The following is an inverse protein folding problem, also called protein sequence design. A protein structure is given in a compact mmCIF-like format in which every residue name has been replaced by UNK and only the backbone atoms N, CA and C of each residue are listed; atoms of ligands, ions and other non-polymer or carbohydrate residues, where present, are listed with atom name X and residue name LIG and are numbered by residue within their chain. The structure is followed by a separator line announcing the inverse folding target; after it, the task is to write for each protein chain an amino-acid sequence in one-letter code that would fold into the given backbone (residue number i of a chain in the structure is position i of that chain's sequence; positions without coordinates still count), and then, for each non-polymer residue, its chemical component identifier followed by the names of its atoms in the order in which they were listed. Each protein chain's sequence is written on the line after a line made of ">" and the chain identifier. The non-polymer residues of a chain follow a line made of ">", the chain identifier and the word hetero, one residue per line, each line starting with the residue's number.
data_IF_436191518364
#
_entry.id   IF_436191518364
#
_cell.length_a   1.000
_cell.length_b   1.000
_cell.length_c   1.000
_cell.angle_alpha   90.00
_cell.angle_beta   90.00
_cell.angle_gamma   90.00
#
_symmetry.space_group_name_H-M   'P 1'
#
loop_
_entity.id
_entity.type
_entity.pdbx_description
1 polymer ?
#
# COMPACT_ATOMS: atom_id res chain seq x y z
N UNK A 1 18.19 -27.04 -45.92
CA UNK A 1 16.83 -27.92 -45.28
C UNK A 1 15.66 -27.34 -46.11
N UNK A 2 14.50 -27.97 -46.33
CA UNK A 2 13.27 -27.20 -46.72
C UNK A 2 12.76 -26.74 -45.61
N UNK A 3 12.26 -25.69 -45.24
CA UNK A 3 11.36 -25.06 -44.74
C UNK A 3 9.88 -24.66 -44.84
N UNK A 4 8.92 -25.50 -44.85
CA UNK A 4 7.85 -26.20 -45.58
C UNK A 4 6.65 -25.44 -44.54
N UNK A 5 7.06 -25.23 -43.42
CA UNK A 5 6.20 -25.10 -41.91
C UNK A 5 5.67 -23.75 -41.60
N UNK A 6 6.41 -22.76 -42.27
CA UNK A 6 6.33 -21.23 -41.85
C UNK A 6 5.02 -20.49 -42.11
N UNK A 7 3.95 -21.06 -42.38
CA UNK A 7 2.59 -20.14 -43.21
C UNK A 7 1.44 -20.81 -42.48
N UNK A 8 2.03 -22.08 -41.19
CA UNK A 8 0.38 -22.10 -40.40
C UNK A 8 0.21 -21.16 -38.97
N UNK A 9 -0.40 -20.19 -39.29
CA UNK A 9 -0.66 -19.78 -38.13
C UNK A 9 -1.78 -20.18 -36.83
N UNK A 10 -2.26 -21.29 -37.36
CA UNK A 10 -3.10 -21.65 -36.27
C UNK A 10 -2.06 -23.28 -35.66
N UNK A 11 -1.64 -22.26 -33.63
CA UNK A 11 -1.33 -24.08 -33.65
C UNK A 11 -2.71 -25.02 -33.69
N UNK A 12 -2.06 -26.07 -34.25
CA UNK A 12 -2.92 -27.50 -34.44
C UNK A 12 -2.78 -27.90 -33.10
N UNK A 13 -3.88 -28.59 -32.27
CA UNK A 13 -4.00 -28.80 -30.96
C UNK A 13 -5.01 -29.78 -31.39
N UNK A 14 -4.65 -31.14 -30.72
CA UNK A 14 -5.32 -32.22 -30.43
C UNK A 14 -6.16 -31.78 -29.25
N UNK A 15 -7.34 -31.91 -28.94
CA UNK A 15 -8.26 -32.23 -27.70
C UNK A 15 -8.27 -33.67 -27.48
N UNK A 16 -8.09 -33.63 -25.92
CA UNK A 16 -8.29 -34.70 -25.32
C UNK A 16 -9.56 -34.37 -24.22
N UNK A 17 -10.70 -34.94 -24.11
CA UNK A 17 -12.07 -34.80 -22.94
C UNK A 17 -11.69 -35.13 -22.09
N UNK A 18 -11.21 -36.13 -21.83
CA UNK A 18 -10.24 -36.83 -20.39
C UNK A 18 -11.57 -36.80 -19.11
N UNK A 19 -12.57 -37.16 -19.81
CA UNK A 19 -13.90 -37.36 -18.93
C UNK A 19 -13.14 -38.17 -17.47
N UNK A 20 -14.01 -37.07 -16.56
CA UNK A 20 -13.23 -37.27 -14.93
C UNK A 20 -12.07 -36.94 -14.34
N UNK A 21 -11.31 -36.09 -15.64
CA UNK A 21 -10.50 -34.74 -15.09
C UNK A 21 -11.03 -33.56 -16.38
N UNK A 22 -9.50 -32.75 -16.10
CA UNK A 22 -10.07 -31.46 -17.43
C UNK A 22 -9.55 -32.15 -18.07
N UNK A 23 -10.14 -31.15 -19.58
CA UNK A 23 -10.37 -31.26 -20.50
C UNK A 23 -8.48 -30.85 -21.01
N UNK A 24 -7.84 -31.35 -21.73
CA UNK A 24 -6.28 -30.90 -22.34
C UNK A 24 -6.18 -30.79 -23.67
N UNK A 25 -5.47 -29.90 -24.01
CA UNK A 25 -5.24 -29.37 -25.76
C UNK A 25 -3.53 -30.25 -25.72
N UNK A 26 -3.22 -30.84 -26.51
CA UNK A 26 -1.68 -31.59 -27.11
C UNK A 26 -1.69 -30.90 -28.51
N UNK A 27 -0.02 -30.55 -28.43
CA UNK A 27 0.21 -30.69 -30.08
C UNK A 27 -0.15 -31.85 -30.80
N UNK A 28 -0.21 -31.83 -31.70
CA UNK A 28 -0.48 -32.92 -32.65
C UNK A 28 0.76 -33.45 -33.06
N UNK A 29 1.82 -33.49 -32.57
CA UNK A 29 3.47 -34.23 -32.81
C UNK A 29 3.05 -35.04 -31.78
N UNK A 30 2.38 -34.94 -30.85
CA UNK A 30 2.02 -36.06 -29.29
C UNK A 30 1.03 -36.46 -29.84
N UNK A 31 0.59 -36.82 -31.13
CA UNK A 31 -0.71 -37.96 -31.21
C UNK A 31 -0.01 -39.05 -32.06
N UNK A 32 0.07 -40.33 -31.43
CA UNK A 32 0.23 -41.27 -32.03
C UNK A 32 2.23 -41.69 -31.95
N UNK A 33 2.35 -40.79 -31.38
CA UNK A 33 4.21 -40.64 -31.09
C UNK A 33 4.37 -41.89 -29.91
N UNK A 34 3.66 -42.72 -29.24
CA UNK A 34 3.95 -43.84 -28.36
C UNK A 34 3.73 -43.23 -27.09
N UNK A 35 3.68 -42.00 -26.66
CA UNK A 35 3.91 -41.42 -25.14
C UNK A 35 2.48 -41.16 -24.60
N UNK A 36 1.96 -41.61 -24.16
CA UNK A 36 0.58 -41.08 -23.38
C UNK A 36 0.43 -40.35 -22.46
N UNK A 37 0.06 -38.88 -23.47
CA UNK A 37 -0.01 -37.76 -22.71
C UNK A 37 -1.26 -37.74 -22.58
N UNK A 38 -2.72 -37.96 -22.70
CA UNK A 38 -3.38 -37.48 -22.23
C UNK A 38 -4.40 -38.62 -21.16
N UNK A 39 -5.28 -38.48 -20.24
CA UNK A 39 -5.20 -39.55 -19.05
C UNK A 39 -6.29 -40.29 -19.68
N UNK A 40 -7.08 -39.82 -20.61
CA UNK A 40 -8.18 -40.87 -21.39
C UNK A 40 -7.33 -41.90 -22.50
N UNK A 41 -6.49 -41.76 -23.04
CA UNK A 41 -5.35 -42.68 -23.86
C UNK A 41 -5.85 -42.17 -25.16
N UNK A 42 -6.74 -40.61 -25.40
CA UNK A 42 -7.23 -40.32 -26.81
C UNK A 42 -6.43 -39.80 -28.01
N UNK A 43 -5.02 -39.82 -27.44
CA UNK A 43 -3.98 -39.64 -28.19
C UNK A 43 -3.21 -40.87 -29.16
N UNK A 44 -3.55 -42.14 -28.44
CA UNK A 44 -2.78 -43.16 -28.50
C UNK A 44 -3.77 -44.19 -29.56
N UNK A 45 -3.23 -45.37 -29.90
CA UNK A 45 -4.09 -46.24 -30.40
C UNK A 45 -4.59 -47.34 -29.34
N UNK A 46 -5.46 -47.66 -29.40
CA UNK A 46 -6.17 -48.71 -28.62
C UNK A 46 -5.11 -50.07 -27.83
N UNK A 47 -4.88 -50.13 -26.36
CA UNK A 47 -3.54 -50.71 -25.96
C UNK A 47 -2.47 -50.30 -26.11
N UNK A 48 -2.23 -49.03 -26.72
CA UNK A 48 -0.57 -48.71 -26.45
C UNK A 48 -1.00 -47.82 -25.06
N UNK A 49 -1.59 -47.36 -24.14
CA UNK A 49 -2.20 -46.74 -23.10
C UNK A 49 -2.15 -47.62 -22.19
N UNK A 50 -1.66 -47.55 -20.83
CA UNK A 50 -2.01 -48.01 -19.67
C UNK A 50 -3.42 -47.38 -19.45
N UNK A 51 -3.87 -48.39 -18.35
CA UNK A 51 -5.55 -47.73 -18.07
C UNK A 51 -5.47 -46.33 -18.00
N UNK A 52 -7.18 -46.34 -18.17
CA UNK A 52 -7.86 -44.48 -18.68
C UNK A 52 -8.22 -44.59 -16.96
N UNK A 53 -7.24 -43.60 -16.47
CA UNK A 53 -7.58 -43.22 -15.09
C UNK A 53 -7.79 -41.56 -14.68
N UNK A 54 -8.60 -41.00 -15.81
CA UNK A 54 -9.41 -39.72 -15.71
C UNK A 54 -9.75 -39.53 -14.36
N UNK A 55 -10.77 -40.26 -13.72
CA UNK A 55 -11.36 -39.64 -12.78
C UNK A 55 -11.08 -40.16 -11.73
N UNK A 56 -9.75 -41.11 -11.37
CA UNK A 56 -8.82 -41.14 -9.84
C UNK A 56 -7.81 -39.90 -9.57
N UNK A 57 -7.51 -39.46 -11.15
CA UNK A 57 -6.55 -38.63 -11.00
C UNK A 57 -7.05 -36.75 -11.08
N UNK A 58 -8.78 -36.99 -11.35
CA UNK A 58 -9.19 -35.74 -11.39
C UNK A 58 -10.12 -35.40 -9.90
N UNK A 59 -10.44 -36.54 -9.19
CA UNK A 59 -10.27 -36.76 -8.16
C UNK A 59 -9.29 -36.44 -6.92
N UNK A 60 -8.13 -36.96 -7.37
CA UNK A 60 -6.93 -36.52 -6.22
C UNK A 60 -6.82 -34.89 -6.62
N UNK A 61 -7.19 -34.39 -7.85
CA UNK A 61 -6.54 -32.75 -7.98
C UNK A 61 -7.63 -32.49 -7.11
N UNK A 62 -8.96 -32.59 -7.39
CA UNK A 62 -9.79 -31.66 -6.76
C UNK A 62 -9.99 -31.66 -5.00
N UNK A 63 -9.22 -32.95 -4.52
CA UNK A 63 -8.75 -33.12 -3.34
C UNK A 63 -7.33 -32.28 -2.60
N UNK A 64 -6.69 -31.87 -3.80
CA UNK A 64 -5.28 -30.96 -3.15
C UNK A 64 -5.71 -29.51 -3.73
N UNK A 65 -6.91 -29.38 -4.39
CA UNK A 65 -7.32 -27.46 -4.72
C UNK A 65 -8.32 -27.40 -3.56
N UNK A 66 -9.26 -28.69 -3.44
CA UNK A 66 -9.89 -28.19 -1.83
C UNK A 66 -9.14 -27.88 -0.32
N UNK A 67 -7.97 -28.43 -0.24
CA UNK A 67 -6.76 -28.43 0.76
C UNK A 67 -6.42 -27.23 0.53
N UNK A 68 -5.67 -26.62 -0.32
CA UNK A 68 -5.48 -25.27 -0.68
C UNK A 68 -6.01 -24.27 -0.59
N UNK A 69 -7.77 -24.42 -0.82
CA UNK A 69 -8.63 -23.32 -0.50
C UNK A 69 -8.48 -22.67 0.74
N UNK A 70 -8.66 -24.03 1.55
CA UNK A 70 -9.22 -23.33 2.88
C UNK A 70 -8.28 -22.65 3.97
N UNK A 71 -6.78 -22.39 3.98
CA UNK A 71 -6.06 -21.49 4.01
C UNK A 71 -6.20 -19.69 3.65
N UNK A 72 -6.43 -20.57 2.08
CA UNK A 72 -6.68 -18.89 1.40
C UNK A 72 -7.91 -17.94 2.07
N UNK A 73 -9.02 -19.25 2.34
CA UNK A 73 -10.06 -18.48 2.41
C UNK A 73 -10.15 -18.06 4.05
N UNK A 74 -8.84 -18.33 5.35
CA UNK A 74 -9.02 -18.41 6.59
C UNK A 74 -8.12 -16.59 6.20
N UNK A 75 -7.07 -16.59 5.42
CA UNK A 75 -5.80 -15.57 5.04
C UNK A 75 -6.97 -14.13 4.44
N UNK A 76 -8.12 -14.59 3.32
CA UNK A 76 -9.12 -13.52 3.40
C UNK A 76 -10.05 -12.85 3.95
N UNK A 77 -9.88 -13.71 5.15
CA UNK A 77 -11.12 -13.26 6.32
C UNK A 77 -10.16 -12.23 7.48
N UNK A 78 -9.33 -12.61 7.66
CA UNK A 78 -8.40 -12.42 8.48
C UNK A 78 -7.77 -10.92 7.83
N UNK A 79 -7.51 -10.87 6.45
CA UNK A 79 -7.18 -9.70 5.69
C UNK A 79 -8.31 -8.25 5.71
N UNK A 80 -9.35 -8.98 5.49
CA UNK A 80 -10.87 -8.20 5.75
C UNK A 80 -10.97 -7.73 7.28
N UNK A 81 -10.45 -8.59 8.05
CA UNK A 81 -10.83 -7.99 9.58
C UNK A 81 -10.10 -7.29 9.61
N UNK A 82 -8.68 -7.37 9.20
CA UNK A 82 -7.42 -5.73 9.22
C UNK A 82 -7.35 -4.36 8.67
N UNK A 83 -8.03 -4.47 7.29
CA UNK A 83 -8.43 -4.15 6.95
C UNK A 83 -9.60 -2.80 7.33
N UNK A 84 -10.96 -3.27 7.65
CA UNK A 84 -11.53 -2.93 8.43
C UNK A 84 -11.15 -2.03 9.78
N UNK A 85 -10.46 -2.82 10.61
CA UNK A 85 -10.15 -2.15 11.99
C UNK A 85 -9.15 -1.53 11.55
N UNK A 86 -7.94 -1.38 10.24
CA UNK A 86 -6.95 -0.43 10.01
C UNK A 86 -7.91 0.88 9.83
N UNK A 87 -8.96 1.30 9.06
CA UNK A 87 -10.05 1.88 8.45
C UNK A 87 -10.52 2.83 9.98
N UNK A 88 -11.00 2.21 10.76
CA UNK A 88 -11.32 2.14 12.05
C UNK A 88 -9.93 3.33 12.93
N UNK A 89 -9.29 2.99 12.86
CA UNK A 89 -8.11 3.67 13.94
C UNK A 89 -7.59 4.70 12.76
N UNK A 90 -7.60 4.40 11.74
CA UNK A 90 -7.38 5.57 10.75
C UNK A 90 -8.03 6.78 11.05
N UNK A 91 -9.25 6.23 11.42
CA UNK A 91 -10.20 7.39 11.23
C UNK A 91 -10.52 7.98 12.51
N UNK A 92 -10.21 7.67 13.72
CA UNK A 92 -9.95 7.79 14.85
C UNK A 92 -8.48 8.30 15.27
N UNK A 93 -7.57 8.17 14.75
CA UNK A 93 -6.27 8.78 14.92
C UNK A 93 -6.55 10.14 14.12
N UNK A 94 -7.07 10.07 13.24
CA UNK A 94 -7.33 11.48 12.29
C UNK A 94 -7.96 12.92 13.15
N UNK A 95 -9.38 11.83 13.86
CA UNK A 95 -10.10 12.91 14.67
C UNK A 95 -9.37 13.49 15.91
N UNK A 96 -8.50 12.46 16.53
CA UNK A 96 -7.19 12.95 17.72
C UNK A 96 -6.22 13.71 17.18
N UNK A 97 -6.00 13.59 16.05
CA UNK A 97 -4.86 14.60 15.50
C UNK A 97 -5.53 15.87 15.40
N UNK A 98 -6.60 16.48 14.72
CA UNK A 98 -7.75 17.38 14.65
C UNK A 98 -7.47 18.05 16.14
N UNK A 99 -8.65 17.40 16.80
CA UNK A 99 -8.85 17.92 18.22
C UNK A 99 -7.54 17.97 19.21
N UNK A 100 -6.31 16.98 19.03
CA UNK A 100 -4.99 18.18 19.52
C UNK A 100 -4.08 19.06 19.26
N UNK A 101 -4.68 19.16 17.89
CA UNK A 101 -4.08 20.10 17.00
C UNK A 101 -4.72 21.83 17.53
N UNK A 102 -5.87 21.76 17.54
CA UNK A 102 -6.82 23.00 18.29
C UNK A 102 -6.33 22.75 19.70
N UNK A 103 -6.38 21.88 20.41
CA UNK A 103 -5.94 22.07 21.85
C UNK A 103 -4.43 22.91 22.15
N UNK A 104 -4.10 22.25 20.88
CA UNK A 104 -2.49 23.08 21.23
C UNK A 104 -2.61 24.48 20.51
N UNK A 105 -3.29 24.68 19.66
CA UNK A 105 -4.07 26.50 19.09
C UNK A 105 -4.25 27.18 20.46
N UNK A 106 -5.47 26.59 21.01
CA UNK A 106 -6.11 27.52 21.94
C UNK A 106 -4.54 27.25 23.34
N UNK A 107 -4.02 26.58 23.67
CA UNK A 107 -2.89 26.60 25.04
C UNK A 107 -1.88 27.49 24.48
N UNK A 108 -1.60 27.69 23.22
CA UNK A 108 -0.82 29.02 23.01
C UNK A 108 -1.15 29.73 22.58
N UNK A 109 -2.57 30.41 22.21
CA UNK A 109 -3.34 31.68 22.54
C UNK A 109 -3.15 31.94 23.94
N UNK A 110 -3.45 31.22 24.82
CA UNK A 110 -3.54 31.12 26.35
C UNK A 110 -2.19 31.62 27.04
N UNK A 111 -1.41 30.77 26.82
CA UNK A 111 0.45 31.61 26.87
C UNK A 111 0.22 32.83 26.20
N UNK A 112 0.70 33.16 25.00
CA UNK A 112 0.67 34.32 24.66
C UNK A 112 0.07 35.92 25.52
N UNK A 113 -1.34 34.92 25.48
CA UNK A 113 -1.98 36.01 26.87
C UNK A 113 -1.89 36.40 27.81
N UNK A 114 -1.35 35.24 28.77
CA UNK A 114 -0.75 35.22 30.45
C UNK A 114 0.65 35.93 30.14
N UNK A 115 1.51 36.06 29.34
CA UNK A 115 2.66 36.12 29.18
C UNK A 115 2.71 37.96 28.66
N UNK A 116 1.54 38.49 28.18
CA UNK A 116 1.59 39.73 27.72
C UNK A 116 1.03 40.23 29.17
N UNK A 117 0.20 39.60 29.64
CA UNK A 117 -0.98 40.23 31.09
C UNK A 117 0.59 40.65 32.38
N UNK A 118 1.20 39.50 32.51
CA UNK A 118 2.37 39.37 32.93
C UNK A 118 3.76 40.33 33.00
N UNK A 119 3.52 40.63 31.70
CA UNK A 119 4.65 42.05 31.00
C UNK A 119 3.86 43.04 31.48
N UNK A 120 2.72 43.46 31.39
CA UNK A 120 2.06 44.12 32.17
C UNK A 120 2.10 44.75 33.24
N UNK A 121 1.40 43.94 33.90
CA UNK A 121 1.61 43.74 35.51
C UNK A 121 3.17 43.89 36.09
N UNK A 122 4.26 43.65 35.68
CA UNK A 122 5.81 43.91 35.76
C UNK A 122 5.93 45.09 35.68
N UNK A 123 5.59 45.39 34.34
CA UNK A 123 5.40 47.01 34.04
C UNK A 123 4.74 48.19 35.22
N UNK A 124 3.43 47.85 35.30
CA UNK A 124 3.19 48.42 36.99
C UNK A 124 3.54 48.27 38.01
N UNK A 125 3.65 47.19 38.56
CA UNK A 125 4.68 47.36 39.58
C UNK A 125 5.73 47.99 39.70
N UNK A 126 6.63 47.87 38.84
CA UNK A 126 7.70 48.37 38.47
C UNK A 126 7.51 50.25 38.85
N UNK A 127 6.42 50.33 38.13
CA UNK A 127 5.83 51.85 38.05
C UNK A 127 5.51 52.13 39.68
N UNK A 128 4.84 51.35 40.47
CA UNK A 128 4.40 51.94 41.19
C UNK A 128 6.03 51.91 42.74
N UNK A 129 6.59 51.23 42.58
CA UNK A 129 8.56 50.75 42.87
C UNK A 129 8.87 52.27 42.98
N UNK A 130 8.42 52.71 41.61
CA UNK A 130 9.57 54.12 41.62
C UNK A 130 8.89 54.97 41.53
N UNK A 131 8.43 55.66 42.86
CA UNK A 131 7.62 56.96 43.20
C UNK A 131 8.52 58.22 42.74
N UNK A 132 8.01 58.96 42.16
CA UNK A 132 8.14 60.56 42.34
C UNK A 132 8.92 61.25 41.03
N UNK A 133 10.37 60.76 41.00
CA UNK A 133 11.20 61.12 40.44
C UNK A 133 12.36 60.11 39.58
N UNK A 134 11.06 59.28 38.39
CA UNK A 134 12.19 58.41 37.96
C UNK A 134 11.55 58.08 36.38
N UNK A 135 10.73 59.46 36.08
CA UNK A 135 9.72 59.59 34.69
C UNK A 135 10.99 59.57 33.51
N UNK A 136 12.48 59.56 33.19
CA UNK A 136 13.05 59.22 32.06
C UNK A 136 13.49 58.26 31.83
N UNK A 137 13.68 56.92 32.72
CA UNK A 137 14.56 55.96 32.05
C UNK A 137 13.00 54.70 31.19
N UNK A 138 11.86 54.61 31.11
CA UNK A 138 11.25 53.37 30.50
C UNK A 138 11.03 53.81 29.23
N UNK A 139 11.81 55.14 28.08
CA UNK A 139 11.89 55.24 26.75
C UNK A 139 12.78 54.54 25.73
N UNK A 140 13.78 53.22 26.62
CA UNK A 140 14.77 52.82 26.09
C UNK A 140 14.81 51.38 25.84
N UNK A 141 13.56 50.40 26.11
CA UNK A 141 13.59 48.70 25.97
C UNK A 141 12.32 48.40 25.27
N UNK A 142 11.70 49.59 24.34
CA UNK A 142 10.65 49.09 23.36
C UNK A 142 11.23 49.28 21.99
N UNK A 143 12.81 49.42 21.93
CA UNK A 143 13.56 49.25 20.29
C UNK A 143 13.98 48.50 20.14
N UNK A 144 14.49 47.22 20.78
CA UNK A 144 15.83 46.25 19.94
C UNK A 144 14.90 44.62 20.30
N UNK A 145 13.58 44.53 19.10
CA UNK A 145 13.13 43.23 18.74
C UNK A 145 12.89 43.55 16.96
N UNK A 146 13.72 44.65 16.51
CA UNK A 146 13.53 45.00 15.02
C UNK A 146 15.08 45.19 14.35
N UNK A 147 15.62 43.90 14.87
CA UNK A 147 16.85 43.28 13.82
C UNK A 147 17.97 42.83 14.46
N UNK A 148 17.88 41.76 14.31
CA UNK A 148 19.27 40.75 14.36
C UNK A 148 19.33 39.63 13.91
N UNK A 149 19.83 39.06 12.45
CA UNK A 149 19.17 37.86 11.68
C UNK A 149 20.09 36.57 12.84
N UNK A 150 19.28 35.57 12.67
CA UNK A 150 20.32 34.61 12.25
C UNK A 150 20.56 34.05 11.14
N UNK A 151 21.55 33.93 10.10
CA UNK A 151 21.53 33.57 9.43
C UNK A 151 22.11 31.38 9.85
N UNK A 152 21.06 30.56 9.42
CA UNK A 152 21.70 30.02 9.59
C UNK A 152 20.97 29.15 7.29
N UNK A 153 22.45 28.82 6.36
CA UNK A 153 21.84 28.32 5.73
C UNK A 153 21.00 27.06 5.32
N UNK A 154 20.12 26.97 4.14
CA UNK A 154 19.90 25.80 3.90
C UNK A 154 19.38 26.01 2.58
N UNK A 155 20.11 25.06 1.93
CA UNK A 155 20.42 25.05 0.48
C UNK A 155 19.06 24.61 -0.42
N UNK A 156 19.06 25.40 -1.40
CA UNK A 156 18.30 25.39 -2.85
C UNK A 156 18.82 24.07 -2.65
N UNK A 157 17.37 23.30 -3.17
CA UNK A 157 16.65 22.15 -3.59
C UNK A 157 16.05 22.30 -4.71
N UNK A 158 16.29 22.41 -5.62
CA UNK A 158 15.71 22.04 -6.92
C UNK A 158 14.43 21.70 -6.89
N UNK A 159 13.19 22.17 -7.12
CA UNK A 159 12.05 21.10 -7.77
C UNK A 159 12.29 20.78 -9.08
N UNK A 160 12.78 19.84 -9.39
CA UNK A 160 12.99 18.95 -10.74
C UNK A 160 11.28 18.09 -10.24
N UNK A 161 10.36 18.85 -10.92
CA UNK A 161 8.98 17.91 -11.71
C UNK A 161 10.12 16.58 -12.25
N UNK A 162 9.30 15.42 -12.06
CA UNK A 162 9.37 14.05 -12.44
C UNK A 162 8.25 13.71 -12.46
N UNK A 163 7.13 14.09 -13.57
CA UNK A 163 6.20 13.37 -13.45
C UNK A 163 6.58 11.95 -14.40
N UNK A 164 6.27 10.81 -13.82
CA UNK A 164 6.83 9.49 -14.46
C UNK A 164 5.32 8.98 -13.42
N UNK A 165 4.13 8.69 -14.76
CA UNK A 165 3.02 7.70 -14.47
C UNK A 165 3.70 6.66 -15.26
N UNK A 166 3.71 5.40 -14.27
CA UNK A 166 3.61 3.80 -14.89
C UNK A 166 2.90 3.26 -13.58
N UNK A 167 1.32 3.25 -14.14
CA UNK A 167 1.35 1.78 -14.12
C UNK A 167 -0.10 1.56 -15.40
N UNK A 168 0.28 0.57 -15.85
CA UNK A 168 -0.25 -1.09 -15.11
C UNK A 168 -1.34 -1.27 -15.02
#
# INVERSE_FOLDING_TARGET
>A
GTSACSGVSTPYHFYCENRGDFAKRIFFSRVEDGVCDCCDGSDEKEGTCPARMCKELGEERVRKLKMELVPLEKGLKRRGEYAAAGAEHLQMNRKRVSELSEEIQQGKKKVKELEASLKMARIEERRKSLGGDGLTQLAGEVRDDGGRGISTGSESDTKQSNGNDVEG
#
